data_IF_248058367256
#
_entry.id   IF_248058367256
#
_cell.length_a   1.000
_cell.length_b   1.000
_cell.length_c   1.000
_cell.angle_alpha   90.00
_cell.angle_beta   90.00
_cell.angle_gamma   90.00
#
_symmetry.space_group_name_H-M   'P 1'
#
loop_
_entity.id
_entity.type
_entity.pdbx_description
1 polymer ?
#
# COMPACT_ATOMS: atom_id res chain seq x y z
N UNK A 1 8.63 15.50 36.77
CA UNK A 1 7.44 15.85 36.22
C UNK A 1 8.17 16.90 34.44
N UNK A 2 9.24 17.45 34.34
CA UNK A 2 9.94 17.82 33.67
C UNK A 2 10.22 17.40 32.56
N UNK A 3 10.89 15.91 32.63
CA UNK A 3 11.15 15.11 31.78
C UNK A 3 10.21 14.15 31.02
N UNK A 4 8.68 13.55 31.66
CA UNK A 4 7.91 13.56 30.96
C UNK A 4 7.18 13.92 29.93
N UNK A 5 7.12 15.53 30.22
CA UNK A 5 6.68 16.56 29.28
C UNK A 5 7.18 16.67 27.83
N UNK A 6 8.69 16.51 28.06
CA UNK A 6 9.84 16.95 27.17
C UNK A 6 9.29 15.47 26.56
N UNK A 7 9.68 14.03 26.85
CA UNK A 7 9.69 12.90 26.15
C UNK A 7 8.10 12.43 25.34
N UNK A 8 7.43 13.26 25.92
CA UNK A 8 5.93 12.62 25.44
C UNK A 8 5.63 13.85 24.14
N UNK A 9 5.78 15.06 24.29
CA UNK A 9 6.30 16.10 23.26
C UNK A 9 7.01 15.30 21.83
N UNK A 10 8.32 14.96 22.15
CA UNK A 10 9.30 14.46 21.31
C UNK A 10 8.35 13.10 20.52
N UNK A 11 7.92 12.31 21.36
CA UNK A 11 7.31 11.26 20.69
C UNK A 11 6.19 11.43 20.20
N UNK A 12 5.14 12.52 20.13
CA UNK A 12 4.26 13.04 19.16
C UNK A 12 5.33 13.29 17.67
N UNK A 13 5.99 14.16 17.78
CA UNK A 13 6.87 14.74 16.91
C UNK A 13 7.55 13.53 16.09
N UNK A 14 8.18 12.33 16.73
CA UNK A 14 8.39 11.06 16.13
C UNK A 14 7.21 10.79 15.53
N UNK A 15 5.55 10.54 15.86
CA UNK A 15 5.23 9.76 14.97
C UNK A 15 4.54 10.80 13.80
N UNK A 16 3.90 11.77 14.04
CA UNK A 16 3.94 12.93 12.85
C UNK A 16 4.82 12.79 11.67
N UNK A 17 6.46 12.42 12.32
CA UNK A 17 7.14 12.11 11.20
C UNK A 17 6.85 10.85 10.55
N UNK A 18 7.15 10.02 11.13
CA UNK A 18 6.47 8.32 10.71
C UNK A 18 5.31 8.58 9.80
N UNK A 19 4.47 9.24 10.36
CA UNK A 19 2.73 8.84 9.37
C UNK A 19 3.21 9.67 8.04
N UNK A 20 3.83 10.95 7.84
CA UNK A 20 4.48 12.22 6.89
C UNK A 20 5.33 10.71 5.80
N UNK A 21 6.17 10.59 6.32
CA UNK A 21 7.30 9.85 5.71
C UNK A 21 5.98 8.34 4.96
N UNK A 22 5.35 7.37 5.94
CA UNK A 22 4.91 6.07 5.32
C UNK A 22 3.99 7.26 4.35
N UNK A 23 3.04 8.12 3.92
CA UNK A 23 2.56 8.67 3.46
C UNK A 23 2.87 9.24 2.28
N UNK A 24 4.24 9.44 2.02
CA UNK A 24 5.06 10.24 0.88
C UNK A 24 5.33 8.96 0.08
N UNK A 25 5.93 7.45 0.81
CA UNK A 25 6.35 6.29 0.24
C UNK A 25 4.97 5.81 -0.36
N UNK A 26 4.03 5.56 0.51
CA UNK A 26 2.62 4.83 -0.10
C UNK A 26 2.37 5.55 -1.38
N UNK A 27 2.79 7.19 -1.49
CA UNK A 27 2.19 7.71 -2.57
C UNK A 27 2.81 7.87 -4.00
N UNK A 28 4.23 8.02 -3.56
CA UNK A 28 5.62 6.97 -4.53
C UNK A 28 5.32 5.91 -5.05
N UNK A 29 5.27 4.66 -4.55
CA UNK A 29 4.49 3.11 -4.94
C UNK A 29 3.70 3.61 -5.43
N UNK A 30 2.04 3.91 -4.80
CA UNK A 30 1.04 4.03 -6.08
C UNK A 30 0.75 4.52 -6.93
N UNK A 31 2.01 5.80 -7.41
CA UNK A 31 2.03 6.28 -8.93
C UNK A 31 2.91 5.39 -9.73
N UNK A 32 3.60 5.28 -9.22
CA UNK A 32 4.72 4.09 -10.01
C UNK A 32 3.59 3.00 -10.59
N UNK A 33 2.67 2.45 -9.91
CA UNK A 33 2.15 1.30 -10.20
C UNK A 33 0.73 1.38 -10.82
N UNK A 34 0.44 2.92 -10.83
CA UNK A 34 -0.65 3.23 -11.39
C UNK A 34 0.00 3.94 -13.49
N UNK A 35 1.56 4.43 -13.25
CA UNK A 35 2.28 4.71 -14.40
C UNK A 35 2.42 3.40 -15.33
N UNK A 36 2.39 2.16 -14.75
CA UNK A 36 2.78 0.66 -15.61
C UNK A 36 1.39 0.66 -16.27
N UNK A 37 -0.01 1.13 -16.22
CA UNK A 37 -0.83 0.66 -16.65
C UNK A 37 -1.84 -0.62 -16.80
N UNK A 38 -1.29 -1.90 -15.38
CA UNK A 38 -1.72 -3.20 -15.30
C UNK A 38 -2.55 -2.84 -14.65
N UNK A 39 -3.57 -4.01 -15.05
CA UNK A 39 -5.10 -4.27 -14.77
C UNK A 39 -4.97 -6.38 -13.84
N UNK A 40 -5.50 -6.50 -13.09
CA UNK A 40 -5.54 -7.60 -12.47
C UNK A 40 -6.67 -8.15 -13.44
N UNK A 41 -6.17 -9.35 -13.76
CA UNK A 41 -6.67 -10.57 -14.64
C UNK A 41 -8.28 -10.46 -13.78
N UNK A 42 -9.33 -10.93 -14.74
CA UNK A 42 -10.89 -11.18 -14.95
C UNK A 42 -11.17 -12.27 -14.00
N UNK A 43 -10.36 -13.30 -13.30
CA UNK A 43 -10.55 -14.63 -13.13
C UNK A 43 -9.53 -14.31 -11.68
N UNK A 44 -9.40 -13.34 -10.88
CA UNK A 44 -8.54 -13.42 -9.66
C UNK A 44 -9.85 -13.16 -8.79
N UNK A 45 -9.41 -13.81 -7.88
CA UNK A 45 -10.49 -14.21 -6.93
C UNK A 45 -10.34 -13.79 -5.45
N UNK A 46 -9.23 -13.67 -5.18
CA UNK A 46 -8.56 -12.70 -4.57
C UNK A 46 -10.11 -11.13 -3.89
N UNK A 47 -10.00 -11.77 -2.52
CA UNK A 47 -11.09 -11.10 -1.85
C UNK A 47 -12.69 -10.81 -2.47
N UNK A 48 -12.80 -12.34 -3.12
CA UNK A 48 -13.87 -12.34 -3.41
C UNK A 48 -14.04 -11.73 -4.84
N UNK A 49 -12.94 -11.23 -5.59
CA UNK A 49 -13.00 -11.06 -6.76
C UNK A 49 -12.79 -9.41 -6.96
N UNK A 50 -12.95 -8.88 -5.80
CA UNK A 50 -13.12 -7.50 -5.58
C UNK A 50 -12.55 -6.46 -6.52
N UNK A 51 -11.09 -6.97 -6.54
CA UNK A 51 -9.68 -6.55 -7.50
C UNK A 51 -9.84 -6.62 -9.12
N UNK A 52 -10.58 -7.87 -9.39
CA UNK A 52 -10.49 -8.71 -10.67
C UNK A 52 -11.22 -7.33 -11.65
N UNK A 53 -10.24 -6.71 -12.77
CA UNK A 53 -10.29 -6.41 -14.08
C UNK A 53 -10.02 -4.55 -13.32
N UNK A 54 -9.32 -4.49 -12.16
CA UNK A 54 -9.14 -2.96 -11.30
C UNK A 54 -7.64 -2.81 -11.73
N UNK A 55 -7.55 -1.65 -12.10
CA UNK A 55 -6.17 -0.91 -12.52
C UNK A 55 -5.14 -1.34 -11.39
N UNK A 56 -3.75 -1.78 -11.09
CA UNK A 56 -3.03 -2.26 -10.12
C UNK A 56 -2.51 -0.72 -9.66
N UNK A 57 -3.00 -0.01 -8.86
CA UNK A 57 -3.02 1.54 -8.04
C UNK A 57 -2.62 1.68 -6.54
N UNK A 58 -2.59 0.09 -6.01
CA UNK A 58 -2.50 -0.04 -4.53
C UNK A 58 -1.88 -1.39 -4.09
N UNK A 59 -1.30 -1.55 -2.87
CA UNK A 59 -1.09 -2.69 -2.29
C UNK A 59 -1.92 -4.14 -2.59
N UNK A 60 -2.99 -3.54 -2.16
CA UNK A 60 -4.47 -4.72 -2.38
C UNK A 60 -4.45 -5.30 -4.01
N UNK A 61 -4.79 -4.34 -4.65
CA UNK A 61 -4.37 -4.82 -6.25
C UNK A 61 -3.73 -5.23 -6.66
N UNK A 62 -1.91 -5.11 -6.00
CA UNK A 62 -0.73 -5.13 -6.51
C UNK A 62 -0.91 -6.82 -5.83
N UNK A 63 -0.97 -7.28 -4.71
CA UNK A 63 -0.97 -8.13 -4.44
C UNK A 63 -2.23 -9.29 -5.13
N UNK A 64 -3.40 -8.95 -5.23
CA UNK A 64 -4.14 -9.47 -6.30
C UNK A 64 -3.72 -9.90 -7.77
N UNK A 65 -3.04 -8.85 -8.32
CA UNK A 65 -1.85 -9.26 -9.56
C UNK A 65 -1.02 -10.38 -9.13
N UNK A 66 -0.18 -10.29 -8.43
CA UNK A 66 0.71 -10.99 -7.93
C UNK A 66 0.15 -12.87 -7.51
N UNK A 67 -0.81 -12.51 -6.77
CA UNK A 67 -1.79 -13.86 -6.26
C UNK A 67 -2.35 -14.62 -8.02
N UNK A 68 -2.44 -13.74 -8.52
CA UNK A 68 -3.11 -14.34 -9.60
C UNK A 68 -1.95 -15.04 -10.89
N UNK A 69 -0.95 -14.13 -10.64
CA UNK A 69 0.25 -14.62 -11.63
C UNK A 69 0.62 -16.11 -11.00
N UNK A 70 0.21 -16.32 -10.06
CA UNK A 70 1.54 -17.31 -9.20
C UNK A 70 0.41 -18.45 -9.49
N UNK A 71 -1.07 -18.34 -9.10
CA UNK A 71 -2.17 -19.39 -9.55
C UNK A 71 -1.98 -19.78 -11.11
N UNK A 72 -1.75 -18.93 -12.22
CA UNK A 72 -1.55 -18.83 -13.60
C UNK A 72 -0.13 -20.05 -13.94
N UNK A 73 0.99 -19.67 -13.01
CA UNK A 73 2.16 -20.10 -13.34
C UNK A 73 2.72 -21.46 -12.52
N UNK A 74 1.45 -21.96 -12.03
CA UNK A 74 1.53 -23.66 -11.21
C UNK A 74 0.70 -24.26 -12.08
#
# INVERSE_FOLDING_TARGET
MKATKTIGILSIIAGIIMIVAGAITYGTVASQLKAENITVPGDSEFMGGAFAGKPVTGPLSAYAQADIINHHAL
#
